data_IF_920589516602
#
_entry.id   IF_920589516602
#
_cell.length_a   1.000
_cell.length_b   1.000
_cell.length_c   1.000
_cell.angle_alpha   90.00
_cell.angle_beta   90.00
_cell.angle_gamma   90.00
#
_symmetry.space_group_name_H-M   'P 1'
#
loop_
_entity.id
_entity.type
_entity.pdbx_description
1 polymer ?
#
# COMPACT_ATOMS: atom_id res chain seq x y z
N UNK A 1 -10.05 28.31 49.37
CA UNK A 1 -9.04 27.41 49.47
C UNK A 1 -8.15 26.47 48.01
N UNK A 2 -9.02 27.21 46.85
CA UNK A 2 -8.93 26.63 44.90
C UNK A 2 -7.85 27.55 44.54
N UNK A 3 -7.65 29.14 45.34
CA UNK A 3 -6.54 29.87 45.14
C UNK A 3 -5.57 29.61 45.07
N UNK A 4 -5.55 29.04 46.46
CA UNK A 4 -3.65 28.32 47.20
C UNK A 4 -3.16 27.26 46.29
N UNK A 5 -3.68 26.50 44.95
CA UNK A 5 -3.19 25.63 44.10
C UNK A 5 -3.36 26.13 43.24
N UNK A 6 -3.27 27.34 43.00
CA UNK A 6 -3.35 27.80 41.22
C UNK A 6 -1.81 28.52 41.31
N UNK A 7 -1.55 29.22 42.25
CA UNK A 7 -0.32 30.23 42.54
C UNK A 7 1.09 28.98 42.75
N UNK A 8 1.22 27.70 43.16
CA UNK A 8 2.03 27.17 43.19
C UNK A 8 1.82 25.44 41.81
N UNK A 9 1.30 26.27 40.59
CA UNK A 9 1.90 25.40 39.18
C UNK A 9 3.35 25.72 38.85
N UNK A 10 4.01 25.08 39.09
CA UNK A 10 5.62 25.14 38.30
C UNK A 10 5.88 24.24 37.07
N UNK A 11 4.98 22.96 36.93
CA UNK A 11 5.29 22.77 35.81
C UNK A 11 3.83 22.04 34.85
N UNK A 12 3.63 22.39 33.68
CA UNK A 12 2.61 21.64 33.04
C UNK A 12 2.92 21.13 31.80
N UNK A 13 2.28 20.04 31.62
CA UNK A 13 2.74 18.79 30.82
C UNK A 13 1.32 19.19 30.25
N UNK A 14 1.54 18.99 28.51
CA UNK A 14 0.95 19.41 27.40
C UNK A 14 0.32 18.23 26.75
N UNK A 15 0.66 17.29 27.26
CA UNK A 15 0.86 15.62 26.86
C UNK A 15 1.47 15.40 25.13
N UNK A 16 1.22 14.84 24.62
CA UNK A 16 1.87 14.22 23.27
C UNK A 16 1.57 15.45 22.27
N UNK A 17 1.15 15.14 21.01
CA UNK A 17 0.23 15.82 19.50
C UNK A 17 1.42 16.03 18.83
N UNK A 18 2.77 16.13 19.17
CA UNK A 18 3.49 16.36 17.70
C UNK A 18 3.50 14.91 16.90
N UNK A 19 3.00 15.18 15.30
CA UNK A 19 2.90 14.22 14.73
C UNK A 19 4.27 14.17 13.98
N UNK A 20 4.19 12.82 13.02
CA UNK A 20 4.92 12.31 12.23
C UNK A 20 4.60 12.46 10.50
N UNK A 21 5.55 12.90 9.52
CA UNK A 21 4.66 13.11 8.53
C UNK A 21 5.53 11.82 7.79
N UNK A 22 4.52 10.48 7.69
CA UNK A 22 5.54 9.27 7.01
C UNK A 22 4.58 8.99 6.06
N UNK A 23 3.76 10.02 5.43
CA UNK A 23 3.35 10.36 3.94
C UNK A 23 4.33 10.80 3.11
N UNK A 24 4.94 11.43 3.62
CA UNK A 24 5.51 12.85 2.64
C UNK A 24 4.76 14.26 2.16
N UNK A 25 3.34 13.67 2.63
CA UNK A 25 2.24 14.14 1.64
C UNK A 25 1.98 15.95 2.31
N UNK A 26 2.43 16.01 3.79
CA UNK A 26 2.54 17.13 4.45
C UNK A 26 1.13 17.42 4.47
N UNK A 27 0.22 16.91 4.73
CA UNK A 27 -1.90 16.51 4.56
C UNK A 27 -2.32 16.62 5.93
N UNK A 28 -3.59 16.75 5.89
CA UNK A 28 -3.86 16.32 7.13
C UNK A 28 -4.74 14.87 7.34
N UNK A 29 -4.01 13.63 6.65
CA UNK A 29 -4.06 12.29 6.39
C UNK A 29 -3.58 11.89 8.24
N UNK A 30 -4.29 11.20 8.56
CA UNK A 30 -4.01 10.68 9.88
C UNK A 30 -2.51 10.26 9.87
N UNK A 31 -1.47 10.14 9.00
CA UNK A 31 -0.06 9.46 8.61
C UNK A 31 0.66 10.73 7.84
N UNK A 32 0.37 11.98 8.20
CA UNK A 32 1.01 13.11 7.93
C UNK A 32 0.29 13.94 9.07
N UNK A 33 1.50 15.08 8.90
CA UNK A 33 1.40 16.21 9.37
C UNK A 33 1.43 17.85 8.76
N UNK A 34 0.91 18.48 8.45
CA UNK A 34 0.85 19.49 7.77
C UNK A 34 1.23 20.79 8.55
N UNK A 35 1.88 21.02 9.63
CA UNK A 35 2.38 22.03 10.21
C UNK A 35 4.04 21.52 10.80
N UNK A 36 4.73 22.54 11.12
CA UNK A 36 6.23 22.35 11.68
C UNK A 36 6.47 22.43 13.20
N UNK A 37 7.19 21.92 13.80
CA UNK A 37 7.62 22.11 14.83
C UNK A 37 7.79 23.40 15.56
N UNK A 38 8.12 24.43 14.79
CA UNK A 38 8.06 26.09 15.30
C UNK A 38 5.96 26.60 15.60
N UNK A 39 5.44 25.52 14.40
CA UNK A 39 4.06 26.18 14.85
C UNK A 39 3.28 25.83 15.80
N UNK A 40 3.83 24.07 15.95
CA UNK A 40 3.37 23.25 17.54
C UNK A 40 3.69 24.06 18.82
N UNK A 41 5.32 24.89 18.60
CA UNK A 41 5.87 24.85 19.63
C UNK A 41 4.70 26.39 20.41
N UNK A 42 4.62 27.05 19.04
CA UNK A 42 3.88 28.58 19.38
C UNK A 42 2.17 28.53 19.63
N UNK A 43 1.89 27.56 19.17
CA UNK A 43 0.55 27.03 19.76
C UNK A 43 0.47 26.35 21.21
N UNK A 44 1.26 26.08 21.74
CA UNK A 44 1.36 25.42 23.08
C UNK A 44 2.21 26.79 24.23
N UNK A 45 3.42 27.54 23.68
CA UNK A 45 3.85 28.68 24.60
C UNK A 45 2.93 30.04 24.73
N UNK A 46 2.43 30.31 23.20
CA UNK A 46 1.93 31.38 23.31
C UNK A 46 0.66 32.08 24.46
N UNK A 47 -0.60 30.82 23.93
CA UNK A 47 -1.73 30.87 25.41
C UNK A 47 -1.10 30.96 26.80
N UNK A 48 -0.29 29.88 27.52
CA UNK A 48 0.44 30.14 28.19
C UNK A 48 0.89 31.31 28.88
N UNK A 49 1.70 32.00 28.00
CA UNK A 49 2.69 33.56 28.31
C UNK A 49 1.32 34.47 28.35
N UNK A 50 0.36 33.87 27.14
CA UNK A 50 -0.48 35.10 28.02
C UNK A 50 -1.56 35.36 29.00
N UNK A 51 -1.54 33.68 29.42
CA UNK A 51 -2.33 33.68 30.38
C UNK A 51 -1.27 34.00 31.71
N UNK A 52 -0.37 33.84 31.96
CA UNK A 52 0.89 34.48 33.13
C UNK A 52 0.80 35.66 33.08
N UNK A 53 1.05 36.54 31.84
CA UNK A 53 0.57 37.92 31.85
C UNK A 53 -0.62 38.36 32.26
N UNK A 54 -1.91 38.26 31.70
CA UNK A 54 -2.95 39.01 32.43
C UNK A 54 -3.39 38.18 33.76
N UNK A 55 -2.58 37.37 34.26
CA UNK A 55 -3.00 37.12 35.54
C UNK A 55 -1.81 37.27 36.48
N UNK A 56 -0.44 37.74 36.16
CA UNK A 56 0.43 38.17 37.20
C UNK A 56 1.35 36.78 37.42
N UNK A 57 1.16 35.67 36.80
CA UNK A 57 1.45 34.36 37.05
C UNK A 57 3.15 34.18 36.74
N UNK A 58 4.21 33.54 37.59
CA UNK A 58 5.17 33.08 36.97
C UNK A 58 5.26 32.10 35.99
N UNK A 59 5.56 32.36 34.84
CA UNK A 59 5.69 31.17 33.48
C UNK A 59 6.00 29.62 33.88
N UNK A 60 5.39 28.63 34.24
CA UNK A 60 5.74 26.84 34.60
C UNK A 60 6.25 26.90 33.49
N UNK A 61 6.90 25.55 33.82
CA UNK A 61 8.17 24.70 33.03
C UNK A 61 7.21 24.00 32.42
N UNK A 62 6.88 24.16 31.06
CA UNK A 62 6.42 23.17 29.55
C UNK A 62 7.17 21.90 29.74
N UNK A 63 6.36 20.58 29.47
CA UNK A 63 6.81 19.50 29.30
C UNK A 63 6.01 18.57 28.33
N UNK A 64 6.57 17.93 27.47
CA UNK A 64 5.01 17.12 26.47
C UNK A 64 6.26 16.12 26.55
N UNK A 65 5.13 15.02 25.90
CA UNK A 65 5.22 13.36 25.88
C UNK A 65 5.28 13.37 24.53
N UNK A 66 6.09 14.27 23.21
CA UNK A 66 6.13 13.47 21.98
C UNK A 66 6.80 12.49 21.36
N UNK A 67 7.08 11.10 22.28
CA UNK A 67 7.93 10.06 21.91
C UNK A 67 7.20 9.63 20.64
N UNK A 68 6.64 9.87 19.94
CA UNK A 68 6.73 9.14 18.31
C UNK A 68 7.70 10.24 17.70
N UNK A 69 7.18 11.42 17.38
CA UNK A 69 8.12 12.06 16.49
C UNK A 69 9.78 12.24 17.08
N UNK A 70 10.48 12.21 18.58
CA UNK A 70 11.72 11.78 19.03
C UNK A 70 12.10 10.55 18.24
N UNK A 71 11.36 9.09 18.56
CA UNK A 71 12.18 8.10 17.90
C UNK A 71 11.64 7.21 16.81
N UNK A 72 10.42 8.03 15.96
CA UNK A 72 10.15 7.49 14.36
C UNK A 72 11.31 7.60 13.86
N UNK A 73 12.30 8.23 13.45
CA UNK A 73 13.40 8.69 12.76
C UNK A 73 14.67 7.60 12.67
N UNK A 74 14.73 7.06 14.44
CA UNK A 74 16.14 6.69 14.78
C UNK A 74 16.39 5.31 14.06
N UNK A 75 15.12 4.08 13.78
CA UNK A 75 14.90 2.90 13.52
C UNK A 75 14.67 2.81 12.19
N UNK A 76 15.09 1.67 11.12
CA UNK A 76 15.11 0.75 10.36
C UNK A 76 14.96 -0.20 10.70
N UNK A 77 13.76 -0.88 9.97
CA UNK A 77 13.55 -2.80 9.73
C UNK A 77 14.21 -3.03 8.46
N UNK A 78 15.17 -3.98 8.29
CA UNK A 78 15.58 -4.67 6.93
C UNK A 78 14.72 -5.92 6.89
N UNK A 79 14.06 -6.35 5.93
CA UNK A 79 13.71 -7.79 5.63
C UNK A 79 14.48 -8.08 4.14
N UNK A 80 14.95 -9.38 4.23
CA UNK A 80 15.01 -10.41 3.21
C UNK A 80 13.52 -10.78 2.34
N UNK A 81 13.29 -10.61 0.92
CA UNK A 81 12.56 -11.71 0.30
C UNK A 81 12.85 -12.89 0.38
N UNK A 82 12.12 -13.88 0.81
CA UNK A 82 11.92 -15.43 0.50
C UNK A 82 11.88 -16.02 -0.22
N UNK A 83 10.63 -15.23 -0.80
CA UNK A 83 10.26 -15.53 -1.94
C UNK A 83 9.16 -15.05 -2.64
N UNK A 84 8.85 -15.17 -3.70
CA UNK A 84 7.78 -15.11 -4.48
C UNK A 84 6.25 -15.04 -5.58
N UNK A 85 5.38 -15.21 -5.12
CA UNK A 85 4.60 -15.09 -6.02
C UNK A 85 4.16 -14.37 -6.91
N UNK A 86 4.73 -14.91 -7.96
CA UNK A 86 4.56 -13.81 -9.43
C UNK A 86 2.81 -13.88 -9.78
N UNK A 87 2.20 -12.26 -10.05
CA UNK A 87 0.97 -12.56 -10.87
C UNK A 87 0.86 -13.39 -12.14
N UNK A 88 -0.50 -14.01 -12.03
CA UNK A 88 0.14 -14.82 -13.56
C UNK A 88 -0.20 -14.06 -14.45
N UNK A 89 0.40 -14.47 -15.68
CA UNK A 89 1.23 -13.85 -16.55
C UNK A 89 -0.09 -14.23 -17.82
N UNK A 90 -0.38 -15.03 -17.98
CA UNK A 90 -1.53 -15.37 -18.86
C UNK A 90 -0.59 -16.23 -20.07
N UNK A 91 -1.34 -16.54 -21.14
CA UNK A 91 -1.12 -17.18 -22.10
C UNK A 91 -2.58 -17.06 -23.22
N UNK A 92 -1.83 -17.49 -24.72
CA UNK A 92 -2.85 -17.32 -25.19
C UNK A 92 -2.99 -19.15 -25.60
N UNK A 93 -3.97 -19.92 -25.37
CA UNK A 93 -3.89 -21.45 -25.86
C UNK A 93 -4.16 -21.82 -27.15
N UNK A 94 -3.54 -23.12 -27.40
CA UNK A 94 -3.89 -23.26 -28.40
C UNK A 94 -5.41 -23.47 -28.69
N UNK A 95 -5.99 -23.25 -30.27
CA UNK A 95 -7.24 -23.62 -30.11
C UNK A 95 -7.75 -24.44 -30.65
N UNK A 96 -8.96 -25.40 -30.03
CA UNK A 96 -9.57 -26.64 -30.26
C UNK A 96 -10.94 -26.57 -30.83
N UNK A 97 -11.63 -27.53 -31.53
CA UNK A 97 -12.62 -27.37 -32.18
C UNK A 97 -13.83 -27.48 -31.34
N UNK A 98 -13.91 -28.13 -29.93
CA UNK A 98 -14.75 -28.19 -29.01
C UNK A 98 -14.54 -27.18 -27.88
N UNK A 99 -14.38 -26.20 -27.97
CA UNK A 99 -14.09 -25.17 -26.76
C UNK A 99 -15.45 -24.43 -26.21
N UNK A 100 -15.25 -24.67 -25.06
CA UNK A 100 -16.72 -23.53 -24.46
C UNK A 100 -16.74 -22.11 -24.84
N UNK A 101 -18.36 -21.95 -24.82
CA UNK A 101 -18.45 -20.46 -25.09
C UNK A 101 -17.31 -19.45 -24.62
N UNK A 102 -17.11 -19.33 -23.32
CA UNK A 102 -16.71 -18.48 -22.41
C UNK A 102 -14.95 -18.31 -23.21
N UNK A 103 -14.20 -19.33 -23.24
CA UNK A 103 -13.39 -19.84 -24.04
C UNK A 103 -13.30 -18.72 -25.53
N UNK A 104 -14.27 -19.17 -26.54
CA UNK A 104 -14.35 -19.03 -27.54
C UNK A 104 -14.37 -17.00 -27.26
N UNK A 105 -15.45 -16.47 -26.46
CA UNK A 105 -15.61 -15.40 -26.30
C UNK A 105 -14.38 -14.61 -25.83
N UNK A 106 -13.60 -15.15 -24.52
CA UNK A 106 -12.20 -14.72 -24.49
C UNK A 106 -11.26 -14.47 -25.24
N UNK A 107 -11.16 -15.49 -26.10
CA UNK A 107 -10.04 -15.52 -27.66
C UNK A 107 -10.64 -14.60 -28.59
N UNK A 108 -11.98 -14.08 -28.97
CA UNK A 108 -12.45 -12.82 -29.41
C UNK A 108 -11.94 -11.90 -29.06
N UNK A 109 -12.48 -11.62 -27.84
CA UNK A 109 -11.41 -10.31 -26.84
C UNK A 109 -10.10 -10.14 -26.90
N UNK A 110 -9.20 -10.97 -27.16
CA UNK A 110 -7.89 -11.15 -27.51
C UNK A 110 -7.40 -10.64 -28.24
N UNK A 111 -8.27 -11.15 -29.35
CA UNK A 111 -7.76 -10.85 -30.97
C UNK A 111 -8.52 -9.38 -30.93
N UNK A 112 -9.06 -8.64 -30.90
CA UNK A 112 -9.65 -7.34 -31.14
C UNK A 112 -8.70 -6.78 -30.04
N UNK A 113 -7.50 -6.70 -29.08
CA UNK A 113 -7.01 -6.26 -28.48
C UNK A 113 -6.56 -4.59 -28.63
N UNK A 114 -6.23 -4.69 -30.01
CA UNK A 114 -5.48 -3.85 -30.82
C UNK A 114 -6.74 -2.82 -31.70
N UNK A 115 -8.05 -3.05 -31.68
CA UNK A 115 -9.12 -2.70 -32.16
C UNK A 115 -9.83 -2.00 -31.50
N UNK A 116 -10.80 -2.54 -30.45
CA UNK A 116 -11.38 -1.55 -29.75
C UNK A 116 -11.17 -1.04 -28.22
N UNK A 117 -11.83 -0.20 -27.49
CA UNK A 117 -11.68 0.21 -26.42
C UNK A 117 -11.25 -0.72 -25.11
N UNK A 118 -9.66 -0.27 -24.96
CA UNK A 118 -9.58 -1.38 -23.72
C UNK A 118 -10.09 -1.12 -22.50
N UNK A 119 -10.83 -0.47 -21.95
CA UNK A 119 -11.74 -0.76 -20.80
C UNK A 119 -13.04 -1.49 -21.29
N UNK A 120 -13.36 -1.53 -22.23
CA UNK A 120 -15.01 -1.93 -22.83
C UNK A 120 -14.34 -3.21 -22.87
N UNK A 121 -13.19 -3.82 -23.40
CA UNK A 121 -12.60 -5.45 -23.46
C UNK A 121 -12.59 -5.67 -22.01
N UNK A 122 -12.08 -5.65 -20.87
CA UNK A 122 -11.91 -6.16 -19.94
C UNK A 122 -12.88 -6.36 -19.15
N UNK A 123 -14.40 -5.29 -19.24
CA UNK A 123 -15.41 -5.40 -19.03
C UNK A 123 -16.30 -6.87 -19.48
N UNK A 124 -15.69 -6.83 -20.63
CA UNK A 124 -16.32 -8.14 -21.06
C UNK A 124 -15.67 -9.31 -20.91
N UNK A 125 -14.02 -9.15 -20.75
CA UNK A 125 -13.51 -10.74 -20.35
C UNK A 125 -13.62 -10.99 -18.85
N UNK A 126 -13.87 -9.67 -18.39
CA UNK A 126 -14.27 -9.77 -16.59
C UNK A 126 -15.90 -10.68 -16.49
N UNK A 127 -16.98 -10.99 -17.48
CA UNK A 127 -18.08 -11.27 -17.72
C UNK A 127 -17.84 -12.51 -17.79
N UNK A 128 -17.16 -13.35 -18.99
CA UNK A 128 -16.94 -14.12 -19.60
C UNK A 128 -15.87 -15.11 -18.62
N UNK A 129 -14.93 -14.36 -17.82
CA UNK A 129 -14.45 -14.98 -16.92
C UNK A 129 -15.06 -15.66 -15.72
N UNK A 130 -16.18 -14.61 -14.93
CA UNK A 130 -17.03 -15.48 -14.35
C UNK A 130 -17.92 -16.25 -14.92
N UNK A 131 -18.54 -16.08 -15.99
CA UNK A 131 -19.36 -17.13 -16.29
C UNK A 131 -18.29 -18.57 -16.58
N UNK A 132 -17.45 -18.64 -16.95
CA UNK A 132 -16.52 -19.78 -16.84
C UNK A 132 -16.65 -20.40 -15.92
N UNK A 133 -15.90 -19.22 -14.91
CA UNK A 133 -16.06 -20.16 -13.03
C UNK A 133 -17.21 -20.72 -12.69
N UNK A 134 -18.37 -20.08 -13.05
CA UNK A 134 -19.24 -20.57 -12.33
C UNK A 134 -20.07 -21.63 -13.22
N UNK A 135 -19.51 -21.46 -14.56
CA UNK A 135 -19.41 -23.37 -15.21
C UNK A 135 -18.63 -23.93 -14.91
N UNK A 136 -17.80 -24.39 -14.39
CA UNK A 136 -16.68 -24.98 -14.03
C UNK A 136 -17.34 -25.32 -12.19
N UNK A 137 -18.15 -24.35 -11.36
CA UNK A 137 -18.36 -24.27 -9.65
C UNK A 137 -19.79 -25.93 -10.60
N UNK A 138 -20.49 -25.47 -11.36
CA UNK A 138 -21.75 -26.29 -11.60
C UNK A 138 -20.92 -27.68 -12.56
N UNK A 139 -19.63 -28.25 -12.75
CA UNK A 139 -19.15 -29.50 -12.91
C UNK A 139 -19.77 -29.48 -14.88
N UNK A 140 -19.85 -28.12 -15.41
CA UNK A 140 -20.04 -28.14 -16.90
C UNK A 140 -18.55 -27.76 -17.82
N UNK A 141 -17.82 -27.53 -17.02
CA UNK A 141 -16.19 -27.87 -18.05
C UNK A 141 -15.41 -28.17 -16.73
N UNK A 142 -14.13 -29.15 -17.07
CA UNK A 142 -13.33 -29.42 -16.35
C UNK A 142 -12.04 -28.59 -16.36
N UNK A 143 -11.29 -29.07 -14.76
CA UNK A 143 -10.30 -28.21 -14.66
C UNK A 143 -8.94 -27.88 -15.93
N UNK A 144 -8.72 -28.38 -17.11
CA UNK A 144 -7.91 -28.37 -18.31
C UNK A 144 -8.74 -26.99 -18.41
N UNK A 145 -9.91 -26.91 -18.76
CA UNK A 145 -10.80 -25.84 -19.40
C UNK A 145 -11.22 -24.46 -18.50
N UNK A 146 -10.68 -24.55 -17.39
CA UNK A 146 -11.31 -23.53 -16.52
C UNK A 146 -9.67 -22.95 -16.88
N UNK A 147 -8.60 -23.77 -16.68
CA UNK A 147 -7.22 -22.58 -16.64
C UNK A 147 -6.79 -22.50 -17.64
N UNK A 148 -7.37 -23.01 -18.85
CA UNK A 148 -7.35 -22.30 -20.40
C UNK A 148 -8.51 -20.81 -20.20
N UNK A 149 -8.99 -20.79 -19.60
CA UNK A 149 -9.95 -19.96 -19.46
C UNK A 149 -9.42 -18.61 -18.66
N UNK A 150 -8.72 -18.97 -17.37
CA UNK A 150 -7.65 -17.88 -16.72
C UNK A 150 -6.67 -17.51 -17.49
N UNK A 151 -5.84 -18.39 -18.08
CA UNK A 151 -4.67 -18.21 -19.09
C UNK A 151 -4.98 -16.99 -20.27
N UNK A 152 -6.42 -17.31 -20.75
CA UNK A 152 -6.91 -15.88 -21.45
C UNK A 152 -7.34 -14.82 -21.10
N UNK A 153 -8.15 -14.79 -20.13
CA UNK A 153 -8.25 -13.82 -18.96
C UNK A 153 -7.50 -12.73 -18.73
N UNK A 154 -6.23 -13.43 -17.99
CA UNK A 154 -4.89 -12.73 -17.85
C UNK A 154 -3.50 -12.66 -18.96
N UNK A 155 -3.99 -13.09 -20.09
CA UNK A 155 -3.39 -12.40 -20.92
C UNK A 155 -4.03 -11.32 -22.02
N UNK A 156 -5.69 -11.18 -21.99
CA UNK A 156 -6.17 -10.01 -21.99
C UNK A 156 -6.23 -8.67 -21.09
N UNK A 157 -5.54 -9.20 -19.76
CA UNK A 157 -5.42 -8.02 -18.45
C UNK A 157 -4.17 -7.40 -18.78
N UNK A 158 -3.36 -8.19 -18.97
CA UNK A 158 -2.08 -7.74 -19.78
C UNK A 158 -1.86 -6.84 -21.01
N UNK A 159 -2.84 -6.82 -21.55
CA UNK A 159 -2.82 -6.86 -23.34
C UNK A 159 -4.02 -5.27 -22.77
N UNK A 160 -4.70 -5.14 -22.04
CA UNK A 160 -5.49 -4.06 -21.59
C UNK A 160 -4.58 -3.44 -20.70
N UNK A 161 -3.94 -3.72 -19.79
CA UNK A 161 -3.19 -2.84 -19.03
C UNK A 161 -2.07 -2.32 -19.45
N UNK A 162 -1.41 -2.43 -20.88
CA UNK A 162 -0.27 -2.12 -21.24
C UNK A 162 -0.97 -1.00 -21.97
N UNK A 163 -2.21 -0.58 -22.34
CA UNK A 163 -3.01 0.38 -23.38
C UNK A 163 -3.55 1.25 -22.99
N UNK A 164 -3.93 1.51 -21.06
CA UNK A 164 -4.05 1.91 -20.44
C UNK A 164 -2.92 3.49 -19.43
N UNK A 165 -3.65 4.78 -19.15
CA UNK A 165 -2.79 5.34 -18.57
C UNK A 165 -3.50 6.34 -17.92
N UNK A 166 -2.86 6.71 -17.08
CA UNK A 166 -3.82 7.17 -15.89
C UNK A 166 -3.51 9.08 -16.23
N UNK A 167 -3.61 9.68 -17.17
CA UNK A 167 -3.82 10.82 -17.66
C UNK A 167 -4.62 10.63 -18.16
N UNK A 168 -5.43 9.89 -18.32
CA UNK A 168 -7.11 9.64 -18.89
C UNK A 168 -8.06 9.23 -17.62
N UNK A 169 -8.91 10.05 -17.41
CA UNK A 169 -9.47 9.79 -16.18
C UNK A 169 -10.64 8.51 -16.07
N UNK A 170 -11.40 8.17 -17.31
CA UNK A 170 -11.80 6.95 -17.95
C UNK A 170 -10.98 5.68 -17.95
N UNK A 171 -9.70 5.86 -17.74
CA UNK A 171 -8.72 4.59 -17.25
C UNK A 171 -8.44 3.94 -15.79
N UNK A 172 -8.77 5.42 -14.89
CA UNK A 172 -8.16 5.27 -13.69
C UNK A 172 -8.40 4.01 -12.69
N UNK A 173 -10.35 3.82 -12.42
CA UNK A 173 -10.30 2.82 -12.09
C UNK A 173 -10.17 1.51 -12.25
N UNK A 174 -9.92 0.94 -13.63
CA UNK A 174 -9.75 -0.07 -14.01
C UNK A 174 -8.30 -0.34 -14.28
N UNK A 175 -7.40 0.66 -14.17
CA UNK A 175 -5.48 0.58 -13.68
C UNK A 175 -5.32 0.15 -12.41
N UNK A 176 -6.36 0.77 -11.51
CA UNK A 176 -6.00 0.40 -9.82
C UNK A 176 -6.67 -0.94 -10.09
N UNK A 177 -8.05 -1.15 -10.30
CA UNK A 177 -8.40 -2.77 -10.41
C UNK A 177 -7.10 -3.73 -11.11
N UNK A 178 -6.66 -3.16 -12.06
CA UNK A 178 -5.47 -4.38 -12.65
C UNK A 178 -4.61 -4.21 -12.01
N UNK A 179 -3.94 -3.31 -11.17
CA UNK A 179 -2.92 -2.94 -10.58
C UNK A 179 -3.07 -3.99 -9.23
N UNK A 180 -3.80 -4.16 -8.96
CA UNK A 180 -4.39 -5.62 -7.34
C UNK A 180 -4.43 -6.79 -7.86
N UNK A 181 -4.86 -6.44 -9.03
CA UNK A 181 -5.01 -8.08 -9.79
C UNK A 181 -4.15 -8.60 -10.27
N UNK A 182 -3.17 -7.87 -10.96
CA UNK A 182 -2.11 -8.89 -11.35
C UNK A 182 -0.66 -7.93 -10.67
N UNK A 183 -0.64 -7.63 -9.18
CA UNK A 183 0.34 -7.82 -8.34
C UNK A 183 1.38 -9.24 -8.02
N UNK A 184 2.38 -9.08 -8.02
CA UNK A 184 3.42 -9.80 -7.26
C UNK A 184 3.38 -10.01 -5.51
N UNK A 185 3.43 -11.19 -4.74
CA UNK A 185 3.61 -11.01 -3.82
C UNK A 185 5.10 -11.07 -3.05
N UNK A 186 5.31 -10.52 -2.83
CA UNK A 186 6.58 -10.81 -1.85
C UNK A 186 6.48 -10.84 -0.63
N UNK A 187 7.18 -12.01 -0.28
CA UNK A 187 7.04 -12.98 0.94
C UNK A 187 8.14 -12.30 1.98
N UNK A 188 8.25 -11.46 3.11
CA UNK A 188 9.38 -11.10 3.56
C UNK A 188 9.71 -12.30 4.90
N UNK A 189 10.95 -12.46 5.53
CA UNK A 189 11.20 -12.75 6.68
C UNK A 189 10.96 -12.41 8.38
N UNK A 190 9.61 -12.06 8.02
CA UNK A 190 9.36 -11.43 9.25
C UNK A 190 7.61 -11.87 9.62
N UNK A 191 6.96 -11.52 10.78
CA UNK A 191 5.79 -11.11 10.81
C UNK A 191 5.03 -9.73 11.01
N UNK A 192 4.28 -9.35 10.42
CA UNK A 192 3.82 -8.04 10.53
C UNK A 192 3.22 -7.98 12.13
N UNK A 193 2.26 -8.65 12.39
CA UNK A 193 1.76 -8.68 13.41
C UNK A 193 3.15 -8.30 14.86
N UNK A 194 4.28 -9.09 14.66
CA UNK A 194 5.11 -8.69 15.66
C UNK A 194 6.54 -7.25 15.36
N UNK A 195 6.96 -7.36 14.15
CA UNK A 195 8.24 -6.53 13.69
C UNK A 195 7.36 -5.31 13.11
N UNK A 196 6.29 -5.21 12.69
CA UNK A 196 5.14 -3.71 12.21
C UNK A 196 3.90 -3.84 12.58
N UNK A 197 3.89 -4.17 13.87
CA UNK A 197 2.23 -4.32 14.29
C UNK A 197 1.15 -2.89 14.00
N UNK A 198 1.82 -2.18 14.16
CA UNK A 198 0.93 -0.92 13.74
C UNK A 198 0.10 -0.69 12.98
N UNK A 199 0.89 -1.21 11.28
CA UNK A 199 0.31 -1.68 10.15
C UNK A 199 -1.25 -2.27 10.08
N UNK A 200 -1.65 -3.65 10.94
CA UNK A 200 -2.49 -3.86 11.00
C UNK A 200 -3.16 -3.96 12.31
N UNK A 201 -2.60 -3.00 13.16
CA UNK A 201 -3.51 -2.55 14.28
C UNK A 201 -4.10 -0.94 14.29
N UNK A 202 -3.91 -0.08 13.16
CA UNK A 202 -4.10 0.85 13.61
C UNK A 202 -4.36 1.52 12.06
N UNK A 203 -3.38 0.49 10.75
CA UNK A 203 -3.70 1.36 9.68
C UNK A 203 -2.29 1.86 9.09
N UNK A 204 -0.68 2.17 10.38
CA UNK A 204 0.30 2.35 10.15
C UNK A 204 1.01 2.30 8.97
N UNK A 205 0.71 4.21 8.26
CA UNK A 205 1.83 3.80 6.76
C UNK A 205 3.36 3.86 7.64
N UNK A 206 3.72 2.94 6.54
CA UNK A 206 5.18 3.33 6.65
C UNK A 206 6.41 3.97 5.09
N UNK A 207 7.29 4.69 4.80
CA UNK A 207 7.94 4.50 3.89
C UNK A 207 8.59 3.21 3.70
N UNK A 208 8.34 2.29 2.53
CA UNK A 208 8.98 0.96 2.37
C UNK A 208 9.41 1.27 0.76
N UNK A 209 10.57 0.88 0.55
CA UNK A 209 11.70 1.06 -0.20
C UNK A 209 12.64 -0.06 -0.57
N UNK A 210 12.71 -1.30 -1.66
CA UNK A 210 13.84 -1.78 -2.10
C UNK A 210 15.05 -1.11 -1.47
N UNK A 211 16.41 -1.55 -1.02
CA UNK A 211 17.23 -1.12 -0.63
C UNK A 211 18.49 -1.15 -1.39
N UNK A 212 18.47 -2.48 -2.39
CA UNK A 212 19.32 -2.96 -3.54
C UNK A 212 18.64 -2.86 -4.83
N UNK A 213 19.89 -2.56 -5.79
CA UNK A 213 19.26 -1.71 -6.90
C UNK A 213 18.79 -1.23 -7.06
N UNK A 214 18.83 -0.04 -6.79
CA UNK A 214 18.72 1.16 -6.66
C UNK A 214 19.08 1.81 -8.04
N UNK A 215 19.68 1.66 -8.52
CA UNK A 215 20.29 2.28 -10.51
C UNK A 215 19.39 2.03 -11.51
N UNK A 216 18.60 0.68 -11.25
CA UNK A 216 17.27 0.03 -11.72
C UNK A 216 16.14 0.46 -11.73
N UNK A 217 15.44 0.44 -12.94
CA UNK A 217 14.26 0.76 -13.07
C UNK A 217 13.28 -0.41 -12.30
N UNK A 218 12.25 -0.36 -11.42
CA UNK A 218 11.14 -1.48 -10.91
C UNK A 218 10.86 -1.27 -12.25
N UNK A 219 10.43 -3.06 -12.35
CA UNK A 219 9.65 -3.89 -13.90
C UNK A 219 8.75 -4.03 -13.20
N UNK A 220 8.46 -4.38 -11.88
CA UNK A 220 6.92 -5.17 -11.41
C UNK A 220 6.48 -4.06 -10.21
N UNK A 221 5.49 -4.86 -10.48
CA UNK A 221 4.29 -4.06 -8.66
C UNK A 221 3.95 -5.12 -8.21
N UNK A 222 4.24 -4.80 -6.64
CA UNK A 222 4.34 -5.75 -5.60
C UNK A 222 3.69 -5.81 -4.02
N UNK A 223 3.41 -6.44 -3.77
CA UNK A 223 2.32 -6.26 -1.97
C UNK A 223 3.90 -7.04 -1.41
N UNK A 224 3.74 -6.77 -0.21
CA UNK A 224 4.84 -7.23 0.83
C UNK A 224 3.70 -8.26 1.53
N UNK A 225 4.06 -9.28 1.85
CA UNK A 225 3.66 -10.37 2.83
C UNK A 225 4.04 -10.81 3.71
N UNK A 226 4.09 -11.34 5.01
CA UNK A 226 4.78 -11.84 5.86
C UNK A 226 4.59 -13.60 5.78
N UNK A 227 5.47 -14.28 6.33
CA UNK A 227 5.47 -15.45 6.55
C UNK A 227 4.59 -16.17 7.60
N UNK A 228 3.62 -15.63 7.80
CA UNK A 228 2.71 -16.43 8.57
C UNK A 228 1.12 -16.91 7.87
N UNK A 229 0.55 -17.66 8.71
CA UNK A 229 -0.40 -18.49 8.54
C UNK A 229 -1.46 -17.44 7.83
N UNK A 230 -1.73 -16.24 8.26
CA UNK A 230 -2.73 -15.29 8.67
C UNK A 230 -2.78 -14.16 7.03
N UNK A 231 -4.14 -14.41 6.59
CA UNK A 231 -4.36 -13.44 5.26
C UNK A 231 -4.36 -12.11 5.71
N UNK A 232 -4.58 -11.83 6.86
CA UNK A 232 -3.71 -10.15 7.33
C UNK A 232 -2.48 -10.20 7.39
N UNK A 233 -1.43 -10.85 7.30
CA UNK A 233 -0.06 -10.57 7.28
C UNK A 233 0.65 -10.35 6.15
N UNK A 234 0.31 -8.97 5.67
CA UNK A 234 0.64 -8.36 4.50
C UNK A 234 0.62 -6.47 4.81
N UNK A 235 1.06 -5.74 4.09
CA UNK A 235 1.17 -4.72 3.68
C UNK A 235 0.15 -3.78 2.63
N UNK A 236 -0.69 -3.51 2.98
CA UNK A 236 -2.13 -3.05 1.92
C UNK A 236 -1.92 -1.29 1.25
N UNK A 237 -0.99 -1.10 2.31
CA UNK A 237 -0.91 0.47 2.14
C UNK A 237 0.62 0.94 1.84
N UNK A 238 0.64 1.63 0.71
CA UNK A 238 2.30 2.21 0.45
C UNK A 238 2.56 3.78 -0.03
N UNK A 239 3.61 4.17 0.85
CA UNK A 239 3.60 5.92 0.02
C UNK A 239 4.41 5.62 -1.24
N UNK A 240 4.32 6.50 -2.43
CA UNK A 240 4.77 6.70 -3.63
C UNK A 240 4.25 8.04 -4.03
N UNK A 241 5.46 8.78 -4.46
CA UNK A 241 4.84 9.74 -5.32
C UNK A 241 4.12 10.95 -4.17
N UNK A 242 4.17 11.14 -3.57
CA UNK A 242 3.00 11.99 -2.34
C UNK A 242 1.81 11.46 -2.52
N UNK A 243 1.50 10.19 -2.72
CA UNK A 243 0.70 9.53 -2.82
C UNK A 243 -0.26 8.00 -2.09
N UNK A 244 -1.00 7.54 -1.64
CA UNK A 244 -0.94 6.23 -1.00
C UNK A 244 -1.55 5.41 -2.30
N UNK A 245 -0.50 4.11 -2.16
CA UNK A 245 -1.16 3.17 -3.30
C UNK A 245 -1.12 1.91 -3.08
N UNK A 246 -1.81 0.71 -3.46
CA UNK A 246 -2.13 -0.45 -2.90
C UNK A 246 -0.76 -1.41 -3.50
N UNK A 247 0.45 -0.67 -3.90
CA UNK A 247 1.03 -1.94 -3.99
C UNK A 247 2.85 -1.28 -4.37
N UNK A 248 3.65 -1.88 -4.34
CA UNK A 248 5.10 -0.80 -4.28
C UNK A 248 5.46 -1.16 -5.73
N UNK A 249 6.59 -0.04 -6.36
CA UNK A 249 7.10 -0.97 -7.61
C UNK A 249 8.58 -1.58 -7.41
N UNK A 250 8.92 -2.44 -7.56
CA UNK A 250 9.74 -3.76 -7.12
C UNK A 250 10.05 -4.26 -8.31
N UNK A 251 10.94 -4.84 -8.15
CA UNK A 251 12.42 -5.28 -9.11
C UNK A 251 11.71 -7.03 -9.36
N UNK A 252 11.51 -7.63 -10.44
CA UNK A 252 11.55 -9.45 -11.02
C UNK A 252 13.39 -9.54 -9.93
N UNK A 253 12.78 -11.36 -9.39
CA UNK A 253 13.73 -11.67 -8.55
C UNK A 253 14.59 -12.27 -9.23
N UNK A 254 16.10 -12.65 -9.12
CA UNK A 254 16.72 -13.16 -10.05
C UNK A 254 16.98 -13.91 -9.33
N UNK A 255 17.63 -15.65 -9.55
CA UNK A 255 17.62 -16.69 -8.71
C UNK A 255 19.14 -16.19 -7.90
N UNK A 256 19.07 -16.53 -6.92
CA UNK A 256 20.48 -16.84 -6.13
C UNK A 256 20.89 -15.28 -5.39
N UNK A 257 20.31 -14.03 -5.78
CA UNK A 257 20.60 -12.61 -5.14
C UNK A 257 19.19 -12.60 -4.01
N UNK A 258 20.21 -12.11 -3.20
CA UNK A 258 19.64 -11.46 -2.09
C UNK A 258 19.16 -10.27 -2.41
N UNK A 259 17.43 -10.15 -1.98
CA UNK A 259 16.87 -8.88 -2.59
C UNK A 259 15.79 -8.12 -1.21
N UNK A 260 16.67 -7.44 -0.29
CA UNK A 260 15.93 -6.74 0.82
C UNK A 260 15.11 -5.24 0.73
N UNK A 261 14.10 -5.64 1.55
CA UNK A 261 13.36 -4.43 2.08
C UNK A 261 13.63 -2.82 3.38
N UNK A 262 13.73 -2.04 2.94
CA UNK A 262 13.72 -1.50 3.90
C UNK A 262 12.58 -0.95 4.07
N UNK A 263 12.15 -0.76 5.86
CA UNK A 263 10.58 -0.18 6.36
C UNK A 263 11.40 0.52 7.16
N UNK A 264 11.16 1.97 6.69
CA UNK A 264 12.03 3.78 7.00
C UNK A 264 10.78 4.16 8.35
N UNK A 265 11.24 4.84 9.36
CA UNK A 265 10.67 5.50 10.27
C UNK A 265 9.65 4.61 10.94
N UNK A 266 10.34 2.99 11.46
CA UNK A 266 9.35 2.09 12.66
C UNK A 266 9.97 2.33 14.21
N UNK A 267 10.64 3.51 14.22
CA UNK A 267 11.35 4.05 15.67
C UNK A 267 10.77 3.92 16.99
N UNK A 268 9.23 4.37 16.36
CA UNK A 268 7.81 4.81 17.37
C UNK A 268 7.73 3.31 18.14
N UNK A 269 7.14 2.61 17.42
CA UNK A 269 6.65 1.55 17.77
C UNK A 269 7.06 -0.22 17.50
#
# INVERSE_FOLDING_TARGET
SEMCKRDRITHVDVGGGLGVDYEGTRSRSFCSINYGLHSYASNIVQPLANACEEFGLTPPRIVTECGRAMTAHHAVLIANVSEVEEAQEGRVPDQHDDEPAAIRHLREIHDELDVRPAVELFQEAQHFHAEGLASYALGQIDLPQRARIDDLFYAIAHGVRARLSYDEKSHRSVLDELNERLVDKYFVNFSVFESIPDVWAIDQVFPIVPIERLDETPDRRGIIADMTCDSDGMVETYVENESLDSSLPLHKMRPGESYRIGFFMVGAY
#
